data_IF_231411082968
#
_entry.id   IF_231411082968
#
_cell.length_a   1.000
_cell.length_b   1.000
_cell.length_c   1.000
_cell.angle_alpha   90.00
_cell.angle_beta   90.00
_cell.angle_gamma   90.00
#
_symmetry.space_group_name_H-M   'P 1'
#
loop_
_entity.id
_entity.type
_entity.pdbx_description
1 polymer ?
#
# COMPACT_ATOMS: atom_id res chain seq x y z
N UNK A 1 3.62 2.48 35.27
CA UNK A 1 1.94 2.49 34.11
C UNK A 1 3.22 3.65 33.55
N UNK A 2 2.46 3.62 31.90
CA UNK A 2 3.38 4.11 31.12
C UNK A 2 2.36 5.14 30.29
N UNK A 3 2.51 6.10 30.49
CA UNK A 3 1.03 7.22 30.39
C UNK A 3 1.57 7.33 28.78
N UNK A 4 0.61 7.22 27.81
CA UNK A 4 0.27 7.76 26.79
C UNK A 4 -0.36 8.74 25.89
N UNK A 5 0.13 10.25 26.02
CA UNK A 5 -0.96 11.49 25.67
C UNK A 5 -0.96 11.68 23.92
N UNK A 6 -2.01 11.74 23.52
CA UNK A 6 -2.93 11.75 22.25
C UNK A 6 -2.66 13.68 21.90
N UNK A 7 -2.00 14.09 20.52
CA UNK A 7 -2.22 15.49 20.39
C UNK A 7 -2.30 15.57 18.85
N UNK A 8 -3.26 16.62 18.93
CA UNK A 8 -3.94 16.68 17.46
C UNK A 8 -2.90 17.44 16.63
N UNK A 9 -2.61 16.97 15.64
CA UNK A 9 -1.74 17.83 14.40
C UNK A 9 -1.85 18.72 14.23
N UNK A 10 -1.80 19.74 14.17
CA UNK A 10 -1.98 21.05 13.79
C UNK A 10 -0.64 21.47 12.30
N UNK A 11 -0.83 21.05 11.30
CA UNK A 11 -0.02 21.41 9.83
C UNK A 11 -0.15 22.47 9.69
N UNK A 12 1.05 23.81 9.40
CA UNK A 12 1.06 24.52 8.85
C UNK A 12 0.92 24.25 7.18
N UNK A 13 0.72 25.57 6.33
CA UNK A 13 -0.61 25.15 5.01
C UNK A 13 0.89 24.16 4.21
N UNK A 14 2.06 24.76 4.25
CA UNK A 14 3.30 24.11 3.42
C UNK A 14 3.09 22.14 3.97
N UNK A 15 3.03 21.52 5.13
CA UNK A 15 3.09 20.66 5.49
C UNK A 15 1.57 19.99 5.22
N UNK A 16 0.83 20.63 4.90
CA UNK A 16 -0.52 20.30 4.51
C UNK A 16 -0.73 19.62 3.64
N UNK A 17 -0.06 20.35 2.30
CA UNK A 17 0.27 20.30 1.10
C UNK A 17 1.42 18.95 0.88
N UNK A 18 2.50 18.94 1.47
CA UNK A 18 3.25 17.86 1.61
C UNK A 18 2.85 16.38 2.10
N UNK A 19 1.92 16.06 2.96
CA UNK A 19 0.81 15.33 3.51
C UNK A 19 0.12 14.59 2.88
N UNK A 20 -0.36 15.72 1.51
CA UNK A 20 -1.56 15.51 0.57
C UNK A 20 -0.99 14.53 -0.65
N UNK A 21 0.52 15.50 -0.79
CA UNK A 21 1.44 14.68 -2.08
C UNK A 21 1.39 13.00 -1.65
N UNK A 22 2.10 12.86 -0.52
CA UNK A 22 2.03 11.42 0.09
C UNK A 22 1.34 10.85 0.39
N UNK A 23 0.40 11.60 0.73
CA UNK A 23 -1.24 10.45 0.27
C UNK A 23 -1.57 10.24 -0.74
N UNK A 24 -1.26 10.64 -1.96
CA UNK A 24 -1.28 10.45 -3.18
C UNK A 24 -0.83 10.01 -3.69
N UNK A 25 0.74 9.97 -3.57
CA UNK A 25 2.00 9.23 -3.98
C UNK A 25 1.37 7.29 -3.12
N UNK A 26 1.31 7.16 -1.90
CA UNK A 26 1.19 5.72 -1.32
C UNK A 26 -0.60 5.57 -1.90
N UNK A 27 -1.29 5.89 -2.56
CA UNK A 27 -2.43 5.57 -3.18
C UNK A 27 -2.16 4.66 -4.36
N UNK A 28 -1.32 5.40 -5.30
CA UNK A 28 -0.88 5.15 -6.43
C UNK A 28 0.05 4.35 -6.06
N UNK A 29 1.27 3.82 -5.42
CA UNK A 29 1.75 2.82 -4.40
C UNK A 29 0.61 1.69 -4.41
N UNK A 30 -0.19 1.61 -3.69
CA UNK A 30 -1.41 0.54 -3.56
C UNK A 30 -1.64 0.06 -4.31
N UNK A 31 -2.38 1.30 -5.37
CA UNK A 31 -2.93 0.57 -6.88
C UNK A 31 -1.99 0.18 -7.59
N UNK A 32 -1.26 0.24 -7.97
CA UNK A 32 0.17 -0.35 -8.68
C UNK A 32 0.38 -2.16 -7.92
N UNK A 33 0.33 -1.92 -6.98
CA UNK A 33 0.59 -3.40 -6.40
C UNK A 33 -0.72 -4.07 -6.55
N UNK A 34 -1.88 -3.39 -6.36
CA UNK A 34 -3.59 -4.15 -6.49
C UNK A 34 -3.39 -4.33 -8.14
N UNK A 35 -3.02 -3.67 -8.59
CA UNK A 35 -3.16 -4.13 -10.24
C UNK A 35 -2.13 -4.90 -10.56
N UNK A 36 -1.37 -5.11 -10.21
CA UNK A 36 0.17 -6.25 -10.64
C UNK A 36 -0.25 -7.63 -10.10
N UNK A 37 -1.28 -7.82 -8.75
CA UNK A 37 -1.26 -9.12 -7.93
C UNK A 37 -3.04 -9.39 -9.04
N UNK A 38 -3.90 -8.61 -9.66
CA UNK A 38 -4.76 -8.83 -10.12
C UNK A 38 -4.67 -9.68 -11.61
N UNK A 39 -3.45 -8.55 -12.40
CA UNK A 39 -3.16 -9.06 -13.62
C UNK A 39 -2.33 -10.30 -13.50
N UNK A 40 -1.89 -10.27 -12.65
CA UNK A 40 -0.53 -11.81 -12.61
C UNK A 40 -1.40 -12.69 -12.18
N UNK A 41 -2.18 -13.11 -11.71
CA UNK A 41 -3.24 -13.97 -11.56
C UNK A 41 -4.54 -13.97 -12.81
N UNK A 42 -4.87 -13.19 -13.44
CA UNK A 42 -5.93 -12.95 -14.52
C UNK A 42 -4.87 -13.68 -15.73
N UNK A 43 -3.45 -13.40 -15.75
CA UNK A 43 -2.70 -14.05 -16.49
C UNK A 43 -2.94 -15.98 -16.70
N UNK A 44 -2.79 -16.75 -17.58
CA UNK A 44 -3.14 -18.23 -17.36
C UNK A 44 -2.45 -19.09 -16.74
N UNK A 45 -1.43 -18.66 -16.46
CA UNK A 45 -0.38 -19.42 -15.09
C UNK A 45 -0.62 -18.82 -13.74
N UNK A 46 -1.69 -17.98 -13.16
CA UNK A 46 -2.32 -17.71 -12.62
C UNK A 46 -1.63 -17.47 -11.15
N UNK A 47 -0.18 -16.28 -11.71
CA UNK A 47 0.98 -16.95 -10.61
C UNK A 47 0.30 -15.57 -9.24
N UNK A 48 0.46 -16.30 -8.34
CA UNK A 48 0.39 -15.87 -7.01
C UNK A 48 1.57 -14.67 -6.89
N UNK A 49 1.50 -13.42 -7.07
CA UNK A 49 2.03 -12.17 -6.20
C UNK A 49 2.20 -12.44 -4.92
N UNK A 50 2.73 -12.08 -4.02
CA UNK A 50 3.13 -11.83 -2.60
C UNK A 50 4.54 -10.83 -1.84
N UNK A 51 3.79 -9.87 -0.42
CA UNK A 51 4.03 -9.33 -0.07
C UNK A 51 5.90 -8.71 -0.64
N UNK A 52 6.34 -10.02 -0.08
CA UNK A 52 8.10 -9.99 -0.34
C UNK A 52 8.28 -10.28 -1.52
N UNK A 53 8.18 -10.26 -2.85
CA UNK A 53 8.07 -10.04 -4.35
C UNK A 53 8.35 -8.25 -4.65
N UNK A 54 6.50 -7.89 -3.81
CA UNK A 54 6.20 -6.35 -4.34
C UNK A 54 7.79 -5.19 -3.45
N UNK A 55 7.48 -6.07 -2.25
CA UNK A 55 8.60 -4.96 -1.07
C UNK A 55 10.08 -4.49 -1.95
N UNK A 56 10.03 -6.14 -3.03
CA UNK A 56 11.65 -5.89 -3.52
C UNK A 56 11.96 -5.06 -3.98
N UNK A 57 10.61 -5.40 -4.89
CA UNK A 57 10.86 -3.67 -6.76
C UNK A 57 10.44 -2.25 -5.85
N UNK A 58 10.55 -2.05 -4.86
CA UNK A 58 10.63 -0.80 -3.90
C UNK A 58 11.66 -0.22 -4.20
N UNK A 59 12.85 -0.96 -4.26
CA UNK A 59 14.31 -0.69 -4.09
C UNK A 59 14.20 0.27 -5.71
N UNK A 60 14.03 -0.39 -7.14
CA UNK A 60 14.20 0.08 -7.86
C UNK A 60 13.20 0.74 -8.25
N UNK A 61 11.64 0.75 -8.07
CA UNK A 61 10.40 1.88 -8.01
C UNK A 61 11.33 3.19 -7.67
N UNK A 62 11.67 3.22 -6.43
CA UNK A 62 12.33 4.38 -5.59
C UNK A 62 13.29 4.54 -6.29
N UNK A 63 14.06 4.58 -7.42
CA UNK A 63 15.52 4.85 -7.90
C UNK A 63 14.61 5.32 -9.06
N UNK A 64 13.82 4.81 -10.03
CA UNK A 64 13.71 4.98 -11.25
C UNK A 64 12.91 6.38 -10.90
N UNK A 65 11.84 6.65 -9.92
CA UNK A 65 11.03 8.06 -9.96
C UNK A 65 11.18 8.43 -8.28
N UNK A 66 12.60 9.38 -8.19
CA UNK A 66 12.76 10.12 -7.11
C UNK A 66 12.27 10.89 -6.70
N UNK A 67 11.85 11.61 -7.70
CA UNK A 67 10.29 12.86 -7.20
C UNK A 67 9.59 12.33 -7.03
N UNK A 68 8.46 10.91 -7.05
CA UNK A 68 7.67 10.88 -6.34
C UNK A 68 7.60 9.37 -5.55
N UNK A 69 8.37 8.64 -5.51
CA UNK A 69 8.43 7.29 -4.82
C UNK A 69 9.74 7.51 -3.89
N UNK A 70 11.41 8.08 -4.63
CA UNK A 70 12.47 8.44 -3.95
C UNK A 70 12.50 9.21 -2.39
N UNK A 71 11.13 10.22 -2.86
CA UNK A 71 11.76 11.01 -2.05
C UNK A 71 10.66 10.62 -0.61
N UNK A 72 10.26 10.15 -0.25
CA UNK A 72 9.42 9.14 0.51
C UNK A 72 10.11 8.13 1.15
N UNK A 73 9.75 7.82 2.84
CA UNK A 73 10.85 6.91 3.15
C UNK A 73 10.41 5.11 2.54
N UNK A 74 11.46 4.41 2.70
CA UNK A 74 11.09 3.17 2.49
C UNK A 74 10.34 2.25 3.48
N UNK A 75 10.24 3.25 4.45
CA UNK A 75 9.46 2.10 5.65
C UNK A 75 8.02 2.56 5.68
N UNK A 76 7.66 3.39 4.98
CA UNK A 76 6.33 4.47 5.07
C UNK A 76 5.40 3.43 3.99
N UNK A 77 6.29 3.57 2.94
CA UNK A 77 5.83 2.56 1.36
C UNK A 77 6.31 0.83 1.73
N UNK A 78 6.57 0.68 2.55
CA UNK A 78 6.59 -0.78 3.07
C UNK A 78 5.20 -1.16 3.74
N UNK A 79 4.81 -0.30 5.16
CA UNK A 79 3.48 0.05 5.49
C UNK A 79 1.99 -0.38 4.41
N UNK A 80 2.55 0.46 3.20
CA UNK A 80 1.60 0.70 2.49
C UNK A 80 1.34 -0.83 2.09
N UNK A 81 2.49 -1.50 1.30
CA UNK A 81 2.28 -2.85 0.65
C UNK A 81 1.63 -3.59 1.71
N UNK A 82 2.00 -3.71 3.08
CA UNK A 82 1.75 -4.61 4.67
C UNK A 82 0.50 -4.63 4.59
N UNK A 83 -0.21 -3.29 4.03
CA UNK A 83 -1.75 -2.76 4.24
C UNK A 83 -2.85 -3.70 3.27
N UNK A 84 -1.87 -3.55 2.14
CA UNK A 84 -2.55 -4.02 1.02
C UNK A 84 -2.56 -5.49 1.14
N UNK A 85 -1.12 -6.65 1.96
CA UNK A 85 -1.40 -7.36 1.99
C UNK A 85 -2.11 -8.50 3.36
N UNK A 86 -2.15 -7.12 4.23
CA UNK A 86 -3.86 -7.78 5.22
C UNK A 86 -5.32 -8.04 4.32
N UNK A 87 -5.18 -6.88 3.75
CA UNK A 87 -6.70 -7.02 2.62
C UNK A 87 -6.81 -7.95 1.99
N UNK A 88 -5.90 -8.88 1.77
CA UNK A 88 -5.51 -10.49 0.79
C UNK A 88 -5.60 -11.19 1.66
N UNK A 89 -4.97 -11.37 2.69
CA UNK A 89 -5.28 -12.03 3.79
C UNK A 89 -6.98 -12.25 4.32
N UNK A 90 -7.27 -10.79 4.98
CA UNK A 90 -8.67 -11.16 4.95
C UNK A 90 -9.70 -11.85 4.03
N UNK A 91 -9.29 -11.18 2.98
CA UNK A 91 -10.10 -11.76 1.72
C UNK A 91 -9.93 -13.47 1.64
N UNK A 92 -9.11 -13.73 1.57
CA UNK A 92 -8.51 -15.79 1.40
C UNK A 92 -9.38 -16.08 2.35
N UNK A 93 -9.23 -15.51 4.22
CA UNK A 93 -9.62 -16.52 5.06
C UNK A 93 -11.25 -16.50 5.18
N UNK A 94 -11.54 -15.01 4.48
CA UNK A 94 -13.16 -15.53 4.18
C UNK A 94 -13.68 -15.84 3.02
N UNK A 95 -12.87 -16.44 2.22
CA UNK A 95 -13.27 -17.09 1.26
C UNK A 95 -13.38 -18.41 1.98
N UNK A 96 -11.97 -18.94 2.38
CA UNK A 96 -11.80 -20.22 2.74
C UNK A 96 -13.36 -20.77 3.80
N UNK A 97 -13.92 -19.50 4.95
CA UNK A 97 -14.61 -19.90 5.76
C UNK A 97 -15.81 -20.05 4.96
N UNK A 98 -16.09 -19.61 3.70
CA UNK A 98 -17.18 -19.76 3.13
C UNK A 98 -18.60 -18.59 3.13
N UNK A 99 -17.56 -17.29 3.71
CA UNK A 99 -18.38 -16.13 4.00
C UNK A 99 -18.26 -15.23 2.71
N UNK A 100 -19.15 -14.45 2.56
CA UNK A 100 -18.96 -13.22 1.94
C UNK A 100 -17.56 -12.48 1.45
N UNK A 101 -16.85 -12.81 0.61
CA UNK A 101 -15.27 -12.08 1.13
C UNK A 101 -15.62 -10.26 0.47
N UNK A 102 -14.97 -9.33 0.75
CA UNK A 102 -14.25 -8.64 0.15
C UNK A 102 -13.14 -8.26 -0.74
N UNK A 103 -13.24 -7.98 -1.72
CA UNK A 103 -12.12 -8.07 -2.72
C UNK A 103 -10.99 -6.51 -2.44
N UNK A 104 -10.35 -6.30 -2.44
CA UNK A 104 -9.22 -5.17 -2.20
C UNK A 104 -9.65 -4.34 -3.39
N UNK A 105 -9.52 -2.93 -2.66
CA UNK A 105 -10.17 -1.44 -3.91
C UNK A 105 -9.33 -0.64 -4.02
N UNK A 106 -9.13 0.13 -5.42
CA UNK A 106 -8.84 0.80 -5.68
C UNK A 106 -9.04 1.78 -4.89
N UNK A 107 -7.99 2.77 -4.47
CA UNK A 107 -7.84 4.25 -3.42
C UNK A 107 -7.61 5.20 -4.52
N UNK A 108 -8.74 5.59 -4.15
CA UNK A 108 -9.11 7.50 -4.58
C UNK A 108 -7.83 8.63 -3.43
N UNK A 109 -7.64 9.83 -4.13
CA UNK A 109 -7.45 10.99 -3.34
C UNK A 109 -8.35 11.61 -3.24
#
# INVERSE_FOLDING_TARGET
MIRSYRFLLRPTVQQAGALTEMLRDHCSLYNGALQERRDAYRHVSKTGIKYVGQSAQLKDIRAFDPERHGRWSFSSQQATLRRLDKAFQAFFRRVKAGETPGYPRFRGV
#
